data_IF_544261651832
#
_entry.id   IF_544261651832
#
_cell.length_a   1.000
_cell.length_b   1.000
_cell.length_c   1.000
_cell.angle_alpha   90.00
_cell.angle_beta   90.00
_cell.angle_gamma   90.00
#
_symmetry.space_group_name_H-M   'P 1'
#
loop_
_entity.id
_entity.type
_entity.pdbx_description
1 polymer ?
#
# COMPACT_ATOMS: atom_id res chain seq x y z
N UNK A 1 -16.84 -21.49 28.09
CA UNK A 1 -16.15 -20.84 26.93
C UNK A 1 -16.74 -20.09 26.49
N UNK A 2 -16.02 -19.31 26.94
CA UNK A 2 -16.24 -17.01 25.74
C UNK A 2 -14.86 -17.35 25.31
N UNK A 3 -13.77 -18.34 24.72
CA UNK A 3 -12.78 -17.78 23.37
C UNK A 3 -13.53 -17.33 22.53
N UNK A 4 -14.70 -17.13 21.85
CA UNK A 4 -15.21 -17.24 20.62
C UNK A 4 -15.68 -16.29 19.76
N UNK A 5 -15.40 -15.36 20.64
CA UNK A 5 -16.07 -13.93 20.38
C UNK A 5 -14.51 -12.62 19.85
N UNK A 6 -13.38 -12.79 20.71
CA UNK A 6 -12.22 -12.40 20.03
C UNK A 6 -11.61 -11.97 18.88
N UNK A 7 -11.48 -13.56 18.40
CA UNK A 7 -10.97 -13.87 17.66
C UNK A 7 -12.09 -13.47 16.05
N UNK A 8 -13.04 -13.54 16.03
CA UNK A 8 -13.92 -13.20 15.43
C UNK A 8 -13.84 -11.41 15.14
N UNK A 9 -13.70 -10.24 16.02
CA UNK A 9 -13.34 -9.11 16.19
C UNK A 9 -12.00 -8.84 15.25
N UNK A 10 -11.45 -9.84 15.71
CA UNK A 10 -9.97 -9.67 14.78
C UNK A 10 -9.72 -9.68 13.48
N UNK A 11 -10.64 -10.55 12.86
CA UNK A 11 -10.71 -11.14 11.90
C UNK A 11 -11.08 -9.42 10.25
N UNK A 12 -12.02 -9.21 11.71
CA UNK A 12 -12.77 -8.21 10.54
C UNK A 12 -12.40 -7.26 10.50
N UNK A 13 -11.43 -6.60 11.05
CA UNK A 13 -10.46 -5.62 11.06
C UNK A 13 -9.16 -5.62 10.46
N UNK A 14 -8.70 -6.91 10.34
CA UNK A 14 -7.18 -7.66 9.27
C UNK A 14 -7.99 -7.00 7.63
N UNK A 15 -9.54 -7.18 7.40
CA UNK A 15 -9.82 -7.44 6.02
C UNK A 15 -10.25 -6.31 5.27
N UNK A 16 -10.39 -5.27 5.93
CA UNK A 16 -11.15 -3.50 6.09
C UNK A 16 -9.36 -2.99 5.57
N UNK A 17 -8.45 -2.94 6.57
CA UNK A 17 -7.83 -1.56 6.24
C UNK A 17 -6.35 -2.09 5.75
N UNK A 18 -5.91 -3.28 5.67
CA UNK A 18 -4.77 -4.44 5.14
C UNK A 18 -5.41 -4.24 3.74
N UNK A 19 -7.05 -4.44 3.36
CA UNK A 19 -7.65 -4.37 2.29
C UNK A 19 -7.54 -3.19 1.51
N UNK A 20 -7.81 -1.89 1.89
CA UNK A 20 -7.59 -0.78 1.51
C UNK A 20 -6.47 0.01 0.96
N UNK A 21 -5.30 -0.58 1.87
CA UNK A 21 -3.94 -0.36 1.51
C UNK A 21 -3.94 -1.39 0.00
N UNK A 22 -3.77 -2.12 0.22
CA UNK A 22 -3.73 -3.67 -0.82
C UNK A 22 -4.44 -2.97 -2.27
N UNK A 23 -5.90 -2.21 -2.24
CA UNK A 23 -6.56 -1.35 -3.19
C UNK A 23 -5.56 -0.72 -4.06
N UNK A 24 -4.79 0.50 -2.83
CA UNK A 24 -4.25 1.47 -3.83
C UNK A 24 -2.73 1.15 -4.35
N UNK A 25 -2.33 0.00 -3.88
CA UNK A 25 -1.22 -0.79 -4.05
C UNK A 25 -1.52 -1.15 -5.97
N UNK A 26 -2.46 -1.93 -5.67
CA UNK A 26 -2.73 -2.16 -7.31
C UNK A 26 -2.78 -1.46 -8.49
N UNK A 27 -3.45 -0.02 -7.57
CA UNK A 27 -3.49 1.21 -8.45
C UNK A 27 -2.05 1.84 -8.28
N UNK A 28 -1.10 1.67 -7.83
CA UNK A 28 0.34 1.90 -7.80
C UNK A 28 0.73 1.63 -8.69
N UNK A 29 0.75 -0.31 -8.94
CA UNK A 29 0.94 -1.21 -9.59
C UNK A 29 0.77 -1.28 -11.37
N UNK A 30 -0.23 -0.64 -11.19
CA UNK A 30 -1.07 -0.20 -12.74
C UNK A 30 -0.35 0.81 -12.99
N UNK A 31 -0.18 2.02 -12.79
CA UNK A 31 0.22 3.25 -13.47
C UNK A 31 1.50 2.60 -13.53
N UNK A 32 2.77 2.27 -12.16
CA UNK A 32 3.73 1.47 -13.29
C UNK A 32 3.58 0.44 -13.97
N UNK A 33 2.95 -0.16 -14.73
CA UNK A 33 2.87 -1.15 -15.69
C UNK A 33 2.78 -0.35 -16.63
N UNK A 34 1.78 0.56 -16.61
CA UNK A 34 1.39 2.12 -17.76
C UNK A 34 2.62 2.45 -18.36
N UNK A 35 3.04 3.00 -17.72
CA UNK A 35 4.84 3.74 -17.60
C UNK A 35 5.57 2.90 -17.98
N UNK A 36 5.73 1.64 -17.78
CA UNK A 36 6.57 0.69 -18.25
C UNK A 36 6.56 0.30 -19.74
N UNK A 37 5.11 0.03 -20.31
CA UNK A 37 4.55 -0.21 -21.38
C UNK A 37 4.53 0.65 -22.61
N UNK A 38 4.26 1.75 -22.14
CA UNK A 38 4.63 3.34 -22.92
C UNK A 38 6.18 3.56 -23.06
N UNK A 39 7.20 3.12 -22.34
CA UNK A 39 8.48 3.15 -22.63
C UNK A 39 8.86 2.48 -23.17
N UNK A 40 8.70 1.15 -23.32
CA UNK A 40 9.58 -0.27 -23.59
C UNK A 40 8.70 -0.65 -24.28
N UNK A 41 7.32 -0.55 -24.60
CA UNK A 41 6.05 -1.44 -25.46
C UNK A 41 5.55 -2.65 -24.44
N UNK A 42 4.73 -3.11 -24.77
CA UNK A 42 4.06 -4.36 -24.19
C UNK A 42 4.85 -5.83 -23.80
N UNK A 43 5.79 -6.23 -25.07
CA UNK A 43 6.16 -7.25 -24.87
C UNK A 43 7.58 -7.37 -23.76
N UNK A 44 7.92 -6.03 -23.66
CA UNK A 44 9.66 -5.64 -22.74
C UNK A 44 8.95 -4.98 -21.29
N UNK A 45 7.75 -4.95 -21.20
CA UNK A 45 7.51 -4.60 -19.57
C UNK A 45 7.84 -5.20 -18.49
N UNK A 46 8.03 -4.30 -17.36
CA UNK A 46 8.79 -5.07 -16.63
C UNK A 46 7.74 -5.79 -15.45
N UNK A 47 6.97 -5.51 -15.20
CA UNK A 47 5.60 -5.89 -13.80
C UNK A 47 4.85 -6.74 -14.72
N UNK A 48 4.13 -7.36 -15.70
CA UNK A 48 3.45 -7.76 -16.28
C UNK A 48 3.59 -8.54 -17.39
N UNK A 49 4.76 -9.05 -17.49
CA UNK A 49 4.76 -9.34 -18.79
C UNK A 49 4.43 -10.33 -19.69
N UNK A 50 3.58 -11.68 -18.97
CA UNK A 50 2.82 -12.01 -19.49
C UNK A 50 1.45 -11.54 -19.45
N UNK A 51 1.24 -10.80 -18.85
CA UNK A 51 -0.03 -10.02 -18.93
C UNK A 51 -0.57 -9.82 -20.75
N UNK A 52 -1.04 -10.66 -21.21
CA UNK A 52 -1.25 -10.28 -22.81
C UNK A 52 -2.97 -10.01 -22.74
N UNK A 53 -3.11 -8.84 -22.80
CA UNK A 53 -4.69 -8.21 -23.77
C UNK A 53 -5.36 -9.65 -24.41
N UNK A 54 -6.35 -9.50 -23.89
CA UNK A 54 -7.70 -10.24 -25.06
C UNK A 54 -7.97 -9.38 -26.31
N UNK A 55 -7.71 -8.75 -26.34
CA UNK A 55 -8.07 -7.72 -27.84
C UNK A 55 -6.55 -7.94 -28.52
N UNK A 56 -7.05 -8.51 -29.63
CA UNK A 56 -5.98 -8.74 -30.61
C UNK A 56 -5.59 -7.14 -30.90
N UNK A 57 -4.41 -7.22 -31.82
CA UNK A 57 -3.41 -6.42 -32.28
C UNK A 57 -4.51 -6.15 -33.53
N UNK A 58 -4.98 -5.17 -34.03
CA UNK A 58 -5.46 -5.01 -35.21
C UNK A 58 -4.84 -5.82 -36.33
N UNK A 59 -3.43 -5.87 -36.71
CA UNK A 59 -2.44 -6.74 -36.89
C UNK A 59 -1.71 -7.86 -36.37
N UNK A 60 -2.04 -9.23 -36.30
CA UNK A 60 -1.55 -10.11 -36.06
C UNK A 60 -0.49 -10.54 -36.12
N UNK A 61 0.90 -9.98 -37.25
CA UNK A 61 1.85 -10.46 -37.66
C UNK A 61 3.12 -9.05 -37.91
N UNK A 62 2.21 -8.30 -37.27
CA UNK A 62 3.03 -7.34 -37.10
C UNK A 62 3.27 -5.60 -36.01
N UNK A 63 1.98 -6.54 -35.19
CA UNK A 63 1.79 -5.78 -34.07
C UNK A 63 2.36 -5.46 -33.13
N UNK A 64 2.74 -4.94 -31.65
CA UNK A 64 3.66 -5.22 -30.33
C UNK A 64 2.20 -5.88 -29.63
N UNK A 65 2.44 -6.76 -28.78
CA UNK A 65 1.34 -7.71 -27.86
C UNK A 65 0.49 -6.83 -27.61
N UNK A 66 -0.72 -6.42 -27.50
CA UNK A 66 -1.36 -5.83 -26.99
C UNK A 66 -1.96 -5.24 -25.66
N UNK A 67 -1.31 -4.25 -24.87
CA UNK A 67 -1.56 -4.52 -23.52
C UNK A 67 -2.17 -4.67 -22.95
N UNK A 68 -2.62 -5.20 -21.66
CA UNK A 68 -3.77 -5.46 -21.17
C UNK A 68 -4.33 -4.20 -20.52
N UNK A 69 -5.85 -4.44 -20.71
CA UNK A 69 -7.24 -3.56 -19.76
C UNK A 69 -6.49 -3.62 -18.03
N UNK A 70 -7.32 -2.60 -17.70
CA UNK A 70 -6.91 -2.72 -16.49
C UNK A 70 -7.51 -3.88 -15.10
N UNK A 71 -8.56 -4.32 -16.10
CA UNK A 71 -9.31 -4.97 -15.48
C UNK A 71 -8.63 -7.00 -15.85
N UNK A 72 -8.15 -7.01 -17.13
CA UNK A 72 -6.97 -8.53 -17.17
C UNK A 72 -5.77 -8.02 -15.72
N UNK A 73 -5.20 -7.07 -16.19
CA UNK A 73 -3.72 -6.94 -15.00
C UNK A 73 -4.40 -7.21 -14.13
N UNK A 74 -5.35 -6.18 -12.90
CA UNK A 74 -5.81 -6.47 -11.86
C UNK A 74 -6.13 -8.47 -12.06
N UNK A 75 -6.78 -9.01 -12.50
CA UNK A 75 -6.75 -10.13 -12.94
C UNK A 75 -5.57 -10.79 -12.69
N UNK A 76 -4.46 -10.65 -13.34
CA UNK A 76 -3.04 -11.05 -14.15
C UNK A 76 -2.51 -11.09 -12.34
N UNK A 77 -2.57 -9.87 -11.47
CA UNK A 77 -1.59 -9.59 -10.41
C UNK A 77 -2.15 -10.86 -9.28
N UNK A 78 -3.85 -10.59 -9.33
CA UNK A 78 -4.27 -11.21 -8.22
C UNK A 78 -5.02 -13.05 -8.62
N UNK A 79 -4.29 -13.21 -9.74
CA UNK A 79 -4.17 -14.70 -9.93
C UNK A 79 -5.17 -15.14 -9.77
N UNK A 80 -6.27 -14.59 -10.49
CA UNK A 80 -7.58 -15.14 -10.42
C UNK A 80 -8.51 -15.27 -11.77
N UNK A 81 -9.20 -15.62 -11.87
CA UNK A 81 -10.10 -15.95 -12.92
C UNK A 81 -11.49 -15.99 -13.42
N UNK A 82 -11.92 -14.97 -12.41
CA UNK A 82 -13.21 -14.52 -12.03
C UNK A 82 -12.68 -12.92 -13.12
N UNK A 83 -14.16 -12.88 -13.58
CA UNK A 83 -14.13 -11.66 -14.91
C UNK A 83 -14.38 -10.56 -14.29
N UNK A 84 -15.23 -10.31 -13.26
CA UNK A 84 -15.93 -9.22 -12.70
C UNK A 84 -15.61 -8.49 -11.74
N UNK A 85 -14.38 -7.70 -11.24
CA UNK A 85 -13.75 -7.12 -10.17
C UNK A 85 -14.31 -5.83 -10.35
N UNK A 86 -14.04 -5.20 -10.77
CA UNK A 86 -14.18 -3.46 -10.88
C UNK A 86 -14.85 -3.44 -12.12
N UNK A 87 -16.06 -3.01 -12.59
CA UNK A 87 -16.54 -2.65 -14.14
C UNK A 87 -15.98 -1.55 -14.41
N UNK A 88 -14.71 -0.94 -14.42
CA UNK A 88 -14.35 0.06 -15.20
C UNK A 88 -14.86 -0.10 -16.80
N UNK A 89 -15.66 0.97 -17.28
CA UNK A 89 -15.82 1.28 -18.32
C UNK A 89 -14.69 1.80 -19.66
N UNK A 90 -13.73 0.96 -19.31
CA UNK A 90 -12.70 0.83 -20.16
C UNK A 90 -11.79 2.41 -20.23
N UNK A 91 -12.51 3.39 -19.26
CA UNK A 91 -11.56 4.51 -19.42
C UNK A 91 -10.74 4.48 -18.01
N UNK A 92 -9.95 5.10 -18.12
CA UNK A 92 -8.39 5.21 -17.45
C UNK A 92 -8.98 5.27 -15.54
N UNK A 93 -8.78 4.60 -14.80
CA UNK A 93 -9.09 4.12 -13.39
C UNK A 93 -8.76 5.30 -12.80
N UNK A 94 -10.19 6.02 -12.01
CA UNK A 94 -9.30 7.14 -11.05
C UNK A 94 -9.15 6.47 -9.58
N UNK A 95 -7.68 6.90 -9.34
CA UNK A 95 -6.99 6.44 -8.11
C UNK A 95 -8.10 6.07 -7.09
N UNK A 96 -8.93 7.34 -6.65
CA UNK A 96 -9.76 7.18 -5.25
C UNK A 96 -10.80 6.25 -6.01
N UNK A 97 -11.60 6.55 -6.91
CA UNK A 97 -13.33 6.00 -6.29
C UNK A 97 -12.35 4.06 -6.66
N UNK A 98 -11.36 4.01 -7.38
CA UNK A 98 -11.10 2.16 -7.98
C UNK A 98 -10.30 1.47 -6.68
N UNK A 99 -9.51 2.53 -5.97
CA UNK A 99 -8.93 1.83 -5.16
C UNK A 99 -9.92 1.66 -4.11
N UNK A 100 -10.10 2.64 -3.71
CA UNK A 100 -11.88 2.20 -2.53
C UNK A 100 -12.30 0.75 -2.66
N UNK A 101 -12.73 0.58 -4.07
CA UNK A 101 -13.35 -0.49 -4.62
C UNK A 101 -12.58 -1.93 -4.38
N UNK A 102 -11.44 -1.51 -5.04
CA UNK A 102 -10.77 -2.61 -5.01
C UNK A 102 -10.32 -3.09 -2.91
N UNK A 103 -10.21 -2.21 -2.75
CA UNK A 103 -10.19 -2.00 -1.18
C UNK A 103 -10.91 -2.91 -0.65
N UNK A 104 -12.10 -2.35 -0.73
CA UNK A 104 -13.35 -2.61 0.14
C UNK A 104 -13.89 -3.98 -0.74
N UNK A 105 -12.91 -5.07 -1.49
CA UNK A 105 -13.73 -6.13 -2.14
C UNK A 105 -14.40 -7.38 -1.25
N UNK A 106 -15.41 -7.68 -2.27
CA UNK A 106 -15.84 -8.56 -1.12
C UNK A 106 -16.82 -8.33 0.70
N UNK A 107 -17.04 -6.83 0.65
CA UNK A 107 -17.33 -6.34 1.87
C UNK A 107 -16.60 -5.83 3.03
N UNK A 108 -15.01 -6.41 2.54
CA UNK A 108 -13.94 -6.22 3.32
C UNK A 108 -14.01 -7.47 4.08
N UNK A 109 -13.77 -8.41 3.10
CA UNK A 109 -13.48 -9.81 3.84
C UNK A 109 -12.05 -9.79 3.18
N UNK A 110 -10.47 -9.12 2.82
CA UNK A 110 -10.16 -9.24 2.63
C UNK A 110 -9.84 -9.77 1.27
N UNK A 111 -8.54 -9.33 0.59
CA UNK A 111 -8.09 -8.60 -1.00
C UNK A 111 -7.05 -10.10 -1.02
N UNK A 112 -7.30 -10.58 -2.09
CA UNK A 112 -6.25 -11.53 -2.38
C UNK A 112 -4.64 -11.40 -2.14
N UNK A 113 -4.07 -11.77 -1.86
CA UNK A 113 -2.03 -11.79 -1.68
C UNK A 113 -2.03 -11.14 -3.02
N UNK A 114 -0.90 -10.27 -3.08
CA UNK A 114 -0.30 -10.09 -4.45
C UNK A 114 0.77 -11.15 -4.88
N UNK A 115 0.40 -11.73 -5.81
CA UNK A 115 1.43 -12.86 -6.34
C UNK A 115 2.73 -12.33 -6.61
N UNK A 116 3.51 -11.83 -6.18
CA UNK A 116 4.85 -11.48 -6.70
C UNK A 116 5.74 -11.84 -7.21
N UNK A 117 5.93 -13.47 -7.30
CA UNK A 117 6.59 -14.31 -8.49
C UNK A 117 6.23 -14.53 -9.52
N UNK A 118 4.69 -14.28 -9.44
CA UNK A 118 4.05 -14.10 -11.09
C UNK A 118 3.75 -12.60 -11.61
N UNK A 119 4.61 -11.77 -10.30
CA UNK A 119 4.45 -10.12 -11.06
C UNK A 119 5.95 -9.83 -10.96
N UNK A 120 6.18 -9.24 -12.52
CA UNK A 120 7.67 -9.71 -12.18
C UNK A 120 9.00 -10.66 -12.55
N UNK A 121 8.53 -11.43 -11.53
CA UNK A 121 9.37 -12.57 -11.59
C UNK A 121 10.25 -12.09 -9.83
N UNK A 122 9.70 -11.44 -8.91
CA UNK A 122 10.64 -10.83 -8.07
C UNK A 122 9.63 -11.53 -6.44
N UNK A 123 11.01 -12.01 -6.16
CA UNK A 123 10.95 -12.56 -4.77
C UNK A 123 10.56 -11.86 -3.35
N UNK A 124 9.41 -11.46 -3.32
CA UNK A 124 8.78 -10.48 -2.37
C UNK A 124 8.18 -9.25 -2.92
N UNK A 125 7.60 -8.70 -1.73
CA UNK A 125 7.05 -6.94 -1.69
C UNK A 125 7.88 -6.04 -1.89
N UNK A 126 9.00 -6.58 -1.08
CA UNK A 126 9.70 -4.85 -0.87
C UNK A 126 10.88 -5.20 -2.19
N UNK A 127 10.82 -6.22 -3.03
CA UNK A 127 11.57 -6.18 -4.57
C UNK A 127 10.55 -5.90 -5.42
N UNK A 128 9.14 -5.93 -5.59
CA UNK A 128 8.12 -5.16 -5.97
C UNK A 128 7.73 -4.13 -5.87
N UNK A 129 7.90 -3.01 -4.77
CA UNK A 129 7.59 -2.24 -4.15
C UNK A 129 8.89 -1.25 -5.30
N UNK A 130 10.03 -1.89 -5.01
CA UNK A 130 11.49 -1.04 -5.96
C UNK A 130 11.12 -1.39 -6.77
N UNK A 131 10.89 -2.13 -7.65
CA UNK A 131 10.81 -2.12 -9.28
C UNK A 131 9.67 -1.45 -9.47
N UNK A 132 8.71 -1.29 -9.02
CA UNK A 132 7.54 -0.36 -9.59
C UNK A 132 7.90 1.27 -9.16
N UNK A 133 8.88 1.97 -8.11
CA UNK A 133 9.40 2.74 -7.82
C UNK A 133 10.80 3.53 -8.32
N UNK A 134 11.08 2.26 -9.29
CA UNK A 134 12.41 2.41 -10.09
C UNK A 134 11.42 2.82 -11.02
N UNK A 135 10.55 2.03 -11.82
CA UNK A 135 10.03 2.55 -13.26
C UNK A 135 8.94 3.99 -12.76
N UNK A 136 8.60 4.38 -11.94
CA UNK A 136 7.76 5.69 -11.75
C UNK A 136 8.88 6.91 -11.99
N UNK A 137 9.95 6.37 -11.01
CA UNK A 137 11.09 7.57 -11.07
C UNK A 137 12.10 7.69 -12.48
N UNK A 138 11.83 6.52 -13.16
CA UNK A 138 12.73 6.65 -14.44
C UNK A 138 11.74 7.48 -15.44
N UNK A 139 10.45 7.43 -15.38
CA UNK A 139 9.68 7.83 -15.87
C UNK A 139 9.78 9.65 -16.00
N UNK A 140 9.84 9.73 -14.38
CA UNK A 140 9.60 11.36 -13.96
C UNK A 140 11.12 12.05 -14.85
N UNK A 141 12.30 11.32 -15.47
CA UNK A 141 13.31 11.63 -16.07
C UNK A 141 12.89 11.30 -17.42
N UNK A 142 12.34 10.99 -17.78
CA UNK A 142 12.17 10.48 -19.62
C UNK A 142 11.52 11.89 -20.16
N UNK A 143 12.55 12.16 -20.95
CA UNK A 143 12.28 13.28 -22.08
C UNK A 143 11.41 12.86 -23.03
N UNK A 144 11.11 11.85 -23.30
CA UNK A 144 10.88 10.90 -25.00
C UNK A 144 9.07 10.87 -24.74
N UNK A 145 8.69 10.71 -23.47
CA UNK A 145 7.51 10.43 -23.68
C UNK A 145 6.64 11.20 -22.67
N UNK A 146 5.68 11.89 -22.73
CA UNK A 146 4.65 12.17 -21.55
C UNK A 146 4.19 11.60 -20.43
N UNK A 147 4.66 11.72 -19.13
CA UNK A 147 4.06 10.59 -18.60
C UNK A 147 3.31 11.69 -17.71
N UNK A 148 2.71 12.73 -17.64
CA UNK A 148 2.73 13.65 -16.97
C UNK A 148 1.57 13.10 -16.01
N UNK A 149 0.44 12.70 -16.90
CA UNK A 149 -0.71 12.33 -15.81
C UNK A 149 -0.39 10.77 -15.05
N UNK A 150 0.42 9.83 -15.77
CA UNK A 150 0.57 8.59 -14.94
C UNK A 150 1.57 8.85 -13.71
N UNK A 151 2.52 9.63 -13.95
CA UNK A 151 2.75 9.85 -12.49
C UNK A 151 2.32 10.48 -11.23
N UNK A 152 1.37 11.45 -11.80
CA UNK A 152 0.36 11.94 -10.81
C UNK A 152 -0.39 11.03 -10.03
N UNK A 153 -0.76 10.18 -10.90
CA UNK A 153 -1.32 9.20 -10.13
C UNK A 153 -1.11 7.88 -9.42
N UNK A 154 0.23 7.79 -9.57
CA UNK A 154 1.34 6.47 -9.51
C UNK A 154 1.25 7.44 -7.85
N UNK A 155 1.44 8.65 -7.78
CA UNK A 155 2.24 8.99 -6.70
C UNK A 155 1.09 9.53 -5.96
N UNK A 156 -0.27 10.01 -6.47
CA UNK A 156 -1.52 9.89 -5.59
C UNK A 156 -1.98 8.39 -4.73
N UNK A 157 -1.48 7.54 -5.86
CA UNK A 157 -2.35 5.82 -5.14
C UNK A 157 -0.73 5.09 -3.67
N UNK A 158 0.43 5.05 -4.39
CA UNK A 158 1.07 5.40 -3.34
C UNK A 158 1.51 6.25 -2.21
N UNK A 159 1.22 7.51 -1.99
CA UNK A 159 0.37 8.29 -1.15
C UNK A 159 -0.47 7.95 -0.28
N UNK A 160 -1.80 7.33 -0.72
CA UNK A 160 -3.01 6.43 -0.36
C UNK A 160 -2.52 5.21 0.58
N UNK A 161 -1.25 4.63 -0.27
CA UNK A 161 -0.79 2.98 0.64
C UNK A 161 -0.23 3.34 1.66
N UNK A 162 0.72 4.67 1.66
CA UNK A 162 1.60 4.24 3.01
C UNK A 162 0.43 5.02 3.89
N UNK A 163 -0.69 6.10 3.24
CA UNK A 163 -1.77 6.39 4.62
C UNK A 163 -2.18 5.22 5.05
N UNK A 164 -3.23 4.54 4.57
CA UNK A 164 -3.70 2.91 4.68
C UNK A 164 -2.98 2.08 5.68
N UNK A 165 -1.29 1.95 5.14
CA UNK A 165 -0.45 1.09 6.04
C UNK A 165 -0.09 1.73 7.15
N UNK A 166 0.17 2.97 7.57
CA UNK A 166 0.17 3.80 8.58
C UNK A 166 -0.99 3.65 9.74
N UNK A 167 -2.06 3.69 9.06
CA UNK A 167 -3.45 3.59 9.90
C UNK A 167 -3.60 1.85 10.31
N UNK A 168 -3.10 1.16 9.24
CA UNK A 168 -2.95 -0.12 10.02
C UNK A 168 -1.91 -0.43 11.15
N UNK A 169 -0.82 0.12 11.14
CA UNK A 169 0.21 0.08 11.68
C UNK A 169 -0.40 0.90 13.40
N UNK A 170 -0.87 1.98 13.40
CA UNK A 170 -1.45 2.52 14.70
C UNK A 170 -2.03 2.14 15.00
N UNK A 171 -2.96 1.34 14.28
CA UNK A 171 -4.39 0.97 14.86
C UNK A 171 -3.83 -0.81 15.89
N UNK A 172 -3.04 -1.66 15.04
CA UNK A 172 -2.39 -2.62 15.80
C UNK A 172 -1.41 -1.91 17.17
N UNK A 173 -0.47 -1.09 17.30
CA UNK A 173 0.34 -0.44 17.99
C UNK A 173 -0.53 0.20 19.33
N UNK A 174 -1.73 0.98 19.11
CA UNK A 174 -2.82 1.61 20.11
C UNK A 174 -3.36 -0.18 20.79
N UNK A 175 -3.90 -0.96 19.95
CA UNK A 175 -3.96 -2.13 20.58
C UNK A 175 -3.14 -2.86 21.49
N UNK A 176 -2.11 -3.08 20.58
CA UNK A 176 -0.99 -3.65 22.23
C UNK A 176 -0.69 -3.04 23.17
N UNK A 177 -0.49 -1.46 23.04
CA UNK A 177 -0.12 -0.52 24.16
C UNK A 177 -1.86 -0.86 25.36
N UNK A 178 -3.00 -0.92 24.56
CA UNK A 178 -4.05 -1.08 25.32
C UNK A 178 -3.90 -2.46 26.14
N UNK A 179 -3.15 -3.43 25.57
CA UNK A 179 -3.16 -4.99 26.27
C UNK A 179 -2.10 -4.83 27.31
N UNK A 180 -0.98 -4.07 27.15
CA UNK A 180 0.31 -3.90 27.81
C UNK A 180 -0.01 -3.37 29.23
N UNK A 181 -1.16 -1.83 29.09
CA UNK A 181 -0.97 -0.81 30.04
C UNK A 181 -2.27 -0.41 30.58
N UNK A 182 -3.48 -1.20 29.75
CA UNK A 182 -4.97 -1.04 31.18
C UNK A 182 -4.99 -2.05 31.95
N UNK A 183 -3.95 -2.89 32.22
CA UNK A 183 -4.08 -3.54 33.47
C UNK A 183 -3.45 -2.96 34.76
N UNK A 184 -2.20 -2.25 34.51
CA UNK A 184 -1.65 -0.90 34.75
C UNK A 184 -2.48 0.33 35.57
N UNK A 185 -4.33 0.26 34.89
CA UNK A 185 -4.45 1.23 34.94
C UNK A 185 -4.47 2.63 34.24
N UNK A 186 -3.67 2.48 33.40
CA UNK A 186 -3.11 3.45 32.10
C UNK A 186 -4.33 3.56 30.61
N UNK A 187 -4.50 4.76 31.05
CA UNK A 187 -5.75 5.18 29.83
C UNK A 187 -5.04 5.67 28.38
N UNK A 188 -4.62 4.59 27.44
CA UNK A 188 -4.06 5.03 26.31
C UNK A 188 -4.82 5.89 25.44
N UNK A 189 -4.34 7.36 25.02
CA UNK A 189 -4.66 7.91 24.51
C UNK A 189 -4.15 8.07 23.04
N UNK A 190 -5.24 8.24 21.69
CA UNK A 190 -5.55 8.45 20.62
C UNK A 190 -5.47 9.94 20.00
N UNK A 191 -4.91 10.82 19.01
CA UNK A 191 -5.27 11.62 18.74
C UNK A 191 -5.39 11.22 17.27
N UNK A 192 -6.89 12.24 16.67
CA UNK A 192 -7.71 11.89 14.86
C UNK A 192 -6.67 12.71 14.17
N UNK A 193 -6.43 12.09 13.07
CA UNK A 193 -5.81 12.50 12.17
C UNK A 193 -6.26 12.85 11.12
N UNK A 194 -6.61 13.97 9.68
CA UNK A 194 -7.39 13.74 8.89
C UNK A 194 -6.61 14.43 7.75
N UNK A 195 -6.53 13.83 7.03
CA UNK A 195 -5.61 13.49 5.43
C UNK A 195 -6.55 13.81 4.08
N UNK A 196 -7.11 14.66 3.87
CA UNK A 196 -7.68 14.21 2.48
C UNK A 196 -9.06 13.40 2.43
N UNK A 197 -9.85 14.15 3.28
CA UNK A 197 -11.17 12.71 3.70
C UNK A 197 -11.01 11.85 4.30
N UNK A 198 -9.67 11.52 4.29
CA UNK A 198 -9.36 10.16 5.35
C UNK A 198 -9.38 10.07 6.73
N UNK A 199 -9.92 10.12 7.89
CA UNK A 199 -9.87 10.31 9.72
C UNK A 199 -8.78 8.59 10.00
N UNK A 200 -8.09 8.95 10.77
CA UNK A 200 -7.68 7.64 11.81
C UNK A 200 -7.32 8.43 12.78
N UNK A 201 -6.89 7.26 13.65
CA UNK A 201 -6.45 7.85 15.29
C UNK A 201 -5.26 6.81 15.33
N UNK A 202 -4.41 7.77 15.82
CA UNK A 202 -2.63 7.88 15.89
C UNK A 202 -3.01 7.67 17.18
N UNK A 203 -1.90 7.03 17.81
CA UNK A 203 -1.15 7.24 19.28
C UNK A 203 -0.75 8.78 19.70
N UNK A 204 -1.02 9.27 20.92
CA UNK A 204 -0.81 10.03 21.53
C UNK A 204 -0.23 10.55 22.54
N UNK A 205 1.75 10.05 22.47
CA UNK A 205 2.23 9.78 23.89
C UNK A 205 1.91 10.67 25.00
N UNK A 206 2.10 12.04 24.57
CA UNK A 206 1.84 13.50 25.19
C UNK A 206 0.65 13.47 26.30
N UNK A 207 -0.20 13.27 24.99
CA UNK A 207 -1.80 13.38 25.60
C UNK A 207 -2.40 11.98 26.54
N UNK A 208 -1.74 10.53 26.18
CA UNK A 208 -1.08 9.33 27.47
C UNK A 208 -0.70 10.17 28.62
N UNK A 209 0.55 10.34 28.58
CA UNK A 209 1.18 11.11 30.01
C UNK A 209 0.41 12.08 30.73
N UNK A 210 -0.12 13.14 30.19
CA UNK A 210 -0.69 14.08 30.66
C UNK A 210 -1.98 13.59 31.60
N UNK A 211 -2.81 12.52 30.67
CA UNK A 211 -3.77 12.04 31.30
C UNK A 211 -3.90 11.11 32.27
N UNK A 212 -2.59 10.62 32.62
CA UNK A 212 -2.64 9.82 33.68
C UNK A 212 -1.32 10.17 35.18
N UNK A 213 -2.16 11.43 35.53
CA UNK A 213 -1.11 12.30 36.40
C UNK A 213 -1.08 11.18 37.82
N UNK A 214 -1.63 10.42 38.07
CA UNK A 214 -1.26 9.29 38.93
C UNK A 214 0.08 8.35 39.22
N UNK A 215 0.34 8.06 37.80
CA UNK A 215 1.28 7.09 37.33
C UNK A 215 2.59 8.33 37.31
N UNK A 216 3.75 8.23 38.01
CA UNK A 216 5.16 8.72 38.06
C UNK A 216 5.28 9.11 36.73
N UNK A 217 5.35 10.32 36.24
CA UNK A 217 4.79 10.79 34.78
C UNK A 217 6.77 10.27 34.07
N UNK A 218 7.75 10.02 34.62
CA UNK A 218 9.11 9.88 34.68
C UNK A 218 8.75 8.25 34.07
N UNK A 219 8.32 7.74 34.99
CA UNK A 219 8.75 6.07 35.01
C UNK A 219 7.48 5.69 33.95
N UNK A 220 6.28 6.21 33.64
CA UNK A 220 5.01 6.23 32.54
C UNK A 220 5.75 6.32 30.87
N UNK A 221 6.53 7.27 30.91
CA UNK A 221 7.29 7.74 29.54
C UNK A 221 8.49 6.85 29.52
N UNK A 222 9.32 5.94 30.36
CA UNK A 222 10.03 5.22 30.19
C UNK A 222 9.46 3.80 29.72
N UNK A 223 8.46 3.46 30.20
CA UNK A 223 7.90 2.59 30.12
C UNK A 223 7.66 2.47 28.86
N UNK A 224 6.03 3.16 28.12
CA UNK A 224 5.73 3.74 27.16
C UNK A 224 7.12 3.79 25.97
N UNK A 225 8.68 4.53 26.31
CA UNK A 225 9.41 3.99 25.22
C UNK A 225 10.02 2.68 24.52
N UNK A 226 10.22 2.51 26.15
CA UNK A 226 10.55 1.07 26.14
C UNK A 226 9.69 -0.14 25.25
N UNK A 227 8.49 0.04 25.68
CA UNK A 227 7.57 -0.95 24.64
C UNK A 227 7.19 -0.53 23.43
N UNK A 228 7.67 0.87 22.92
CA UNK A 228 7.76 1.42 21.40
C UNK A 228 8.62 0.28 21.04
N UNK A 229 10.37 0.52 21.80
CA UNK A 229 11.45 0.12 21.03
C UNK A 229 11.11 -1.54 20.72
N UNK A 230 10.36 -2.21 21.91
CA UNK A 230 10.45 -3.61 21.95
C UNK A 230 9.20 -3.88 21.02
N UNK A 231 8.54 -3.05 20.84
CA UNK A 231 7.06 -3.27 19.85
C UNK A 231 7.83 -3.46 18.21
N UNK A 232 8.91 -2.19 18.04
CA UNK A 232 8.76 -1.96 16.95
C UNK A 232 9.98 -3.15 16.55
N UNK A 233 10.63 -3.71 17.33
CA UNK A 233 11.49 -5.26 17.16
C UNK A 233 10.91 -6.43 17.54
N UNK A 234 9.54 -6.57 17.30
CA UNK A 234 8.89 -7.84 17.46
C UNK A 234 8.22 -8.04 16.26
N UNK A 235 8.49 -9.65 16.30
CA UNK A 235 7.85 -10.52 14.88
C UNK A 235 6.10 -10.07 14.54
N UNK A 236 5.67 -9.72 15.38
CA UNK A 236 4.11 -8.97 14.97
C UNK A 236 3.53 -7.94 14.29
N UNK A 237 4.61 -6.72 15.10
CA UNK A 237 4.55 -5.61 14.27
C UNK A 237 6.15 -5.56 13.19
N UNK A 238 6.97 -6.14 12.93
CA UNK A 238 7.69 -6.46 11.46
C UNK A 238 6.78 -6.49 10.20
N UNK A 239 5.43 -7.42 10.46
CA UNK A 239 4.77 -7.62 9.00
C UNK A 239 4.62 -6.27 8.64
N UNK A 240 3.95 -4.98 9.88
CA UNK A 240 3.52 -4.02 9.47
C UNK A 240 3.76 -2.88 9.02
N UNK A 241 4.93 -2.97 10.34
CA UNK A 241 5.82 -1.70 10.02
C UNK A 241 7.37 -2.12 8.73
N UNK A 242 7.18 -3.58 8.72
CA UNK A 242 7.96 -3.14 7.60
C UNK A 242 7.28 -2.90 6.00
N UNK A 243 5.98 -3.37 5.78
CA UNK A 243 5.22 -2.96 4.37
C UNK A 243 5.19 -1.07 4.63
N UNK A 244 5.15 -0.80 5.94
CA UNK A 244 4.69 0.75 5.94
C UNK A 244 6.55 1.31 5.37
N UNK A 245 7.47 0.76 6.11
CA UNK A 245 8.87 1.15 5.75
C UNK A 245 9.26 0.78 4.35
N UNK A 246 9.04 -0.42 3.62
CA UNK A 246 9.28 -0.37 2.14
C UNK A 246 8.91 0.76 1.18
N UNK A 247 6.84 0.97 1.30
CA UNK A 247 6.16 1.86 0.87
C UNK A 247 7.00 3.77 1.07
N UNK A 248 7.30 3.75 2.35
CA UNK A 248 8.15 5.00 2.47
C UNK A 248 9.08 5.26 1.58
N UNK A 249 10.07 3.99 1.88
CA UNK A 249 11.72 3.95 1.10
C UNK A 249 10.65 4.59 -0.28
N UNK A 250 9.96 3.43 -0.93
CA UNK A 250 9.32 3.73 -2.25
C UNK A 250 9.19 5.07 -2.40
N UNK A 251 8.31 5.87 -1.76
CA UNK A 251 7.96 7.58 -2.18
C UNK A 251 9.20 8.14 -1.64
N UNK A 252 9.70 7.87 -0.73
CA UNK A 252 10.88 8.90 -0.49
C UNK A 252 11.95 8.73 -2.06
N UNK A 253 11.92 7.45 -2.54
CA UNK A 253 12.63 7.61 -3.65
C UNK A 253 12.04 7.87 -5.13
N UNK A 254 10.65 8.32 -4.75
CA UNK A 254 9.95 8.45 -6.03
C UNK A 254 10.30 10.75 -6.30
N UNK A 255 10.05 10.52 -5.33
CA UNK A 255 10.32 11.87 -4.58
C UNK A 255 11.59 12.94 -4.19
N UNK A 256 13.20 12.13 -4.33
CA UNK A 256 14.04 12.96 -4.18
C UNK A 256 14.21 13.66 -5.30
N UNK A 257 14.91 14.51 -4.83
CA UNK A 257 15.30 15.69 -5.81
C UNK A 257 16.33 15.36 -6.75
N UNK A 258 15.68 15.18 -8.06
CA UNK A 258 16.76 15.11 -9.58
C UNK A 258 18.47 15.75 -9.03
N UNK A 259 18.86 15.37 -8.27
CA UNK A 259 20.48 15.84 -8.20
C UNK A 259 20.63 16.06 -9.73
N UNK A 260 20.87 17.46 -10.15
CA UNK A 260 21.56 17.94 -11.07
C UNK A 260 22.72 17.91 -11.25
N UNK A 261 23.18 16.49 -11.65
CA UNK A 261 24.48 16.12 -12.15
C UNK A 261 25.15 17.34 -12.89
N UNK A 262 26.19 18.46 -12.31
CA UNK A 262 26.78 19.43 -13.19
C UNK A 262 27.10 18.63 -14.58
N UNK A 263 26.70 19.26 -15.74
CA UNK A 263 27.72 18.72 -17.10
C UNK A 263 29.07 18.72 -16.93
N UNK A 264 28.97 17.53 -17.36
CA UNK A 264 30.54 17.27 -18.10
C UNK A 264 30.91 17.78 -19.02
#
# INVERSE_FOLDING_TARGET
>A
MKISLFILSFLAAFATAGGMAGGYERMFLWYAYRMSVKANGASNNKIAKNCRGRIPPMDPEEGPPNPCSFNEFIQYIDGTSRTTYVRTADLEPDVTTIGERLGNRNGGKGIPTLDTQRIAGVGGYGKLMRLASDIVSSASSNKKHDFTRELERATQALNYVSKYRQKDFEWFRIKALNEEFRPKGVVIKASNLDFRGMSFVRYDPVKTISDNPKTKIEDLQKELEKFDNEYLRGEDSDSHKHTMDVVDEANAYINRPTACSAPR
#
